data_IF_993280089380
#
_entry.id   IF_993280089380
#
_cell.length_a   1.000
_cell.length_b   1.000
_cell.length_c   1.000
_cell.angle_alpha   90.00
_cell.angle_beta   90.00
_cell.angle_gamma   90.00
#
_symmetry.space_group_name_H-M   'P 1'
#
loop_
_entity.id
_entity.type
_entity.pdbx_description
1 polymer ?
#
# COMPACT_ATOMS: atom_id res chain seq x y z
N UNK A 1 45.28 -3.14 6.26
CA UNK A 1 44.34 -4.21 6.33
C UNK A 1 43.04 -4.34 6.81
N UNK A 2 43.32 -3.71 8.34
CA UNK A 2 42.58 -3.80 9.53
C UNK A 2 41.78 -2.45 9.18
N UNK A 3 42.05 -1.24 8.95
CA UNK A 3 41.10 -0.58 8.63
C UNK A 3 40.36 -0.34 7.66
N UNK A 4 40.67 -0.82 6.72
CA UNK A 4 39.33 -0.83 5.64
C UNK A 4 38.17 -1.92 5.32
N UNK A 5 38.27 -2.65 6.96
CA UNK A 5 37.57 -3.62 7.14
C UNK A 5 36.38 -3.10 8.15
N UNK A 6 36.79 -1.99 9.21
CA UNK A 6 36.46 -1.33 10.07
C UNK A 6 35.59 -0.21 9.09
N UNK A 7 35.68 0.25 8.34
CA UNK A 7 34.89 1.55 7.48
C UNK A 7 33.79 0.65 6.89
N UNK A 8 33.72 -0.43 6.44
CA UNK A 8 32.80 -1.34 5.90
C UNK A 8 31.66 -1.82 6.62
N UNK A 9 32.06 -2.12 7.96
CA UNK A 9 31.29 -2.64 8.77
C UNK A 9 30.57 -1.56 9.69
N UNK A 10 30.93 -0.17 9.40
CA UNK A 10 30.27 1.15 9.68
C UNK A 10 29.62 1.83 8.76
N UNK A 11 29.65 1.57 7.54
CA UNK A 11 29.18 1.46 6.76
C UNK A 11 27.28 1.08 6.48
N UNK A 12 27.87 -0.22 6.65
CA UNK A 12 26.59 -1.01 6.30
C UNK A 12 25.62 -0.92 7.66
N UNK A 13 26.29 -0.19 9.10
CA UNK A 13 25.62 -0.43 10.29
C UNK A 13 24.79 1.50 9.95
N UNK A 14 25.22 2.13 9.41
CA UNK A 14 24.31 3.21 9.01
C UNK A 14 23.40 2.97 7.67
N UNK A 15 24.22 2.02 7.18
CA UNK A 15 22.82 1.51 5.88
C UNK A 15 21.81 1.14 6.58
N UNK A 16 21.91 -0.07 7.48
CA UNK A 16 20.59 -0.62 8.33
C UNK A 16 20.09 0.51 9.06
N UNK A 17 20.64 1.68 9.44
CA UNK A 17 19.95 2.78 10.64
C UNK A 17 19.24 3.85 9.90
N UNK A 18 19.74 3.78 8.55
CA UNK A 18 19.09 4.62 7.27
C UNK A 18 17.67 4.24 7.46
N UNK A 19 17.90 2.49 6.86
CA UNK A 19 16.91 1.97 6.22
C UNK A 19 15.59 1.69 7.48
N UNK A 20 16.12 1.07 8.40
CA UNK A 20 15.10 0.70 9.95
C UNK A 20 14.53 2.24 10.23
N UNK A 21 14.49 3.73 10.23
CA UNK A 21 14.27 4.87 10.37
C UNK A 21 13.23 5.02 9.36
N UNK A 22 13.59 4.99 7.90
CA UNK A 22 12.72 4.98 6.89
C UNK A 22 11.21 4.31 6.89
N UNK A 23 11.21 2.77 7.38
CA UNK A 23 10.67 1.63 7.82
C UNK A 23 9.50 2.30 9.25
N UNK A 24 10.25 2.48 10.02
CA UNK A 24 9.48 3.95 10.84
C UNK A 24 8.48 4.64 10.72
N UNK A 25 9.37 5.67 9.74
CA UNK A 25 8.52 6.74 9.03
C UNK A 25 7.46 6.54 7.82
N UNK A 26 7.72 5.00 7.69
CA UNK A 26 6.83 4.80 6.58
C UNK A 26 5.62 3.68 7.87
N UNK A 27 5.68 3.35 8.44
CA UNK A 27 5.11 2.67 9.71
C UNK A 27 4.11 3.85 9.84
N UNK A 28 4.58 4.72 10.68
CA UNK A 28 4.38 6.20 11.21
C UNK A 28 3.57 6.83 10.43
N UNK A 29 3.53 6.41 9.05
CA UNK A 29 2.97 7.36 8.41
C UNK A 29 1.25 6.62 8.14
N UNK A 30 1.97 5.81 7.68
CA UNK A 30 0.38 4.78 7.61
C UNK A 30 -0.22 5.22 8.63
N UNK A 31 0.26 4.91 9.94
CA UNK A 31 -0.70 4.53 11.40
C UNK A 31 -0.77 6.13 11.58
N UNK A 32 -0.75 7.34 11.02
CA UNK A 32 -1.19 8.76 10.89
C UNK A 32 -1.96 8.97 9.98
N UNK A 33 -2.49 8.33 9.33
CA UNK A 33 -3.44 8.27 8.39
C UNK A 33 -4.53 7.76 8.59
N UNK A 34 -4.38 6.91 9.68
CA UNK A 34 -6.03 6.54 10.16
C UNK A 34 -6.43 7.29 11.24
N UNK A 35 -6.57 8.51 11.16
CA UNK A 35 -7.19 9.79 11.79
C UNK A 35 -8.40 9.23 11.75
N UNK A 36 -8.99 7.92 12.22
CA UNK A 36 -10.68 7.59 12.50
C UNK A 36 -11.46 8.86 13.23
N UNK A 37 -10.53 10.02 12.96
CA UNK A 37 -11.49 11.36 13.91
C UNK A 37 -11.64 12.89 13.64
N UNK A 38 -11.08 12.56 12.04
CA UNK A 38 -11.66 13.99 10.95
C UNK A 38 -12.93 13.98 10.97
N UNK A 39 -13.72 15.14 11.57
CA UNK A 39 -15.15 15.18 10.97
C UNK A 39 -15.49 15.04 9.85
N UNK A 40 -16.30 14.11 9.41
CA UNK A 40 -16.70 13.94 8.17
C UNK A 40 -17.61 15.22 7.77
N UNK A 41 -16.93 16.40 7.36
CA UNK A 41 -17.24 17.74 6.74
C UNK A 41 -17.96 17.02 5.21
N UNK A 42 -19.70 17.48 6.20
CA UNK A 42 -20.34 17.43 4.47
C UNK A 42 -20.29 18.57 3.93
N UNK A 43 -18.97 17.79 2.99
CA UNK A 43 -19.03 18.80 1.36
C UNK A 43 -19.97 19.45 0.71
N UNK A 44 -19.83 21.01 0.34
CA UNK A 44 -20.77 20.59 -1.08
C UNK A 44 -20.55 20.04 -2.08
N UNK A 45 -21.84 20.19 -2.86
CA UNK A 45 -21.20 19.06 -4.45
C UNK A 45 -20.31 20.66 -5.12
N UNK A 46 -20.26 21.94 -5.17
CA UNK A 46 -19.13 22.48 -5.45
C UNK A 46 -17.92 22.42 -5.03
N UNK A 47 -17.88 22.29 -3.69
CA UNK A 47 -16.51 21.77 -3.29
C UNK A 47 -16.13 19.92 -3.21
N UNK A 48 -16.78 19.57 -3.55
CA UNK A 48 -16.34 18.04 -4.28
C UNK A 48 -15.89 17.77 -5.67
N UNK A 49 -16.61 19.05 -6.71
CA UNK A 49 -16.09 18.86 -7.81
C UNK A 49 -14.58 19.67 -8.26
N UNK A 50 -14.37 20.73 -6.86
CA UNK A 50 -13.55 21.50 -6.84
C UNK A 50 -12.18 20.44 -6.49
N UNK A 51 -12.63 19.24 -4.92
CA UNK A 51 -11.33 18.66 -4.97
C UNK A 51 -11.28 17.53 -6.28
N UNK A 52 -11.91 17.20 -7.23
CA UNK A 52 -11.94 16.44 -8.36
C UNK A 52 -11.46 16.86 -9.02
N UNK A 53 -11.74 17.97 -9.92
CA UNK A 53 -10.68 18.82 -10.82
C UNK A 53 -9.76 18.84 -10.25
N UNK A 54 -9.22 19.04 -8.83
CA UNK A 54 -7.89 19.47 -8.30
C UNK A 54 -7.02 18.23 -8.53
N UNK A 55 -7.37 17.52 -8.08
CA UNK A 55 -6.95 15.84 -8.15
C UNK A 55 -6.55 15.28 -9.51
N UNK A 56 -7.78 14.94 -10.41
CA UNK A 56 -7.71 14.58 -11.80
C UNK A 56 -6.45 15.84 -12.56
N UNK A 57 -6.49 17.16 -12.52
CA UNK A 57 -5.20 17.56 -12.47
C UNK A 57 -4.24 17.70 -12.10
N UNK A 58 -3.60 17.25 -10.99
CA UNK A 58 -2.57 16.89 -10.73
C UNK A 58 -1.86 15.98 -11.13
N UNK A 59 -3.01 14.45 -11.34
CA UNK A 59 -2.75 13.21 -11.16
C UNK A 59 -2.34 13.36 -13.07
N UNK A 60 -2.99 14.02 -13.81
CA UNK A 60 -2.62 13.73 -15.56
C UNK A 60 -1.37 14.69 -15.72
N UNK A 61 -0.80 15.86 -14.74
CA UNK A 61 0.70 16.32 -14.93
C UNK A 61 1.47 15.17 -14.35
N UNK A 62 1.49 14.06 -13.33
CA UNK A 62 1.88 13.35 -13.33
C UNK A 62 1.89 12.34 -14.32
N UNK A 63 1.32 11.82 -14.35
CA UNK A 63 0.93 10.67 -15.65
C UNK A 63 1.79 11.16 -16.80
N UNK A 64 2.17 12.20 -17.11
CA UNK A 64 2.86 12.78 -18.77
C UNK A 64 4.56 12.29 -18.21
N UNK A 65 4.94 11.77 -16.74
CA UNK A 65 5.91 11.65 -16.69
C UNK A 65 6.43 10.12 -16.89
N UNK A 66 5.15 9.26 -16.93
CA UNK A 66 5.19 8.02 -16.90
C UNK A 66 5.38 7.19 -18.10
N UNK A 67 5.22 7.98 -19.03
CA UNK A 67 5.19 7.31 -20.16
C UNK A 67 4.33 6.03 -20.92
N UNK A 68 2.84 6.47 -20.09
CA UNK A 68 2.13 5.54 -20.42
C UNK A 68 1.71 6.10 -21.54
N UNK A 69 0.78 5.28 -22.23
CA UNK A 69 -0.73 5.48 -23.54
C UNK A 69 -1.70 6.41 -23.35
N UNK A 70 -2.79 5.79 -23.86
CA UNK A 70 -3.80 6.66 -23.87
C UNK A 70 -4.50 6.23 -22.77
N UNK A 71 -4.74 7.03 -21.58
CA UNK A 71 -5.41 7.12 -20.26
C UNK A 71 -6.64 7.63 -19.95
N UNK A 72 -8.30 7.13 -19.75
CA UNK A 72 -8.56 7.81 -19.10
C UNK A 72 -9.09 7.76 -17.78
N UNK A 73 -9.79 8.32 -16.65
CA UNK A 73 -9.46 8.74 -15.24
C UNK A 73 -11.56 8.83 -15.23
N UNK A 74 -11.44 7.69 -14.57
CA UNK A 74 -12.90 7.95 -14.18
C UNK A 74 -13.05 8.08 -12.31
N UNK A 75 -13.88 9.56 -12.32
CA UNK A 75 -14.21 9.60 -10.89
C UNK A 75 -15.64 9.30 -10.29
N UNK A 76 -15.75 8.58 -9.03
CA UNK A 76 -16.71 8.40 -8.38
C UNK A 76 -16.81 8.59 -6.59
N UNK A 77 -17.81 8.55 -6.00
CA UNK A 77 -17.60 8.56 -4.32
C UNK A 77 -17.81 6.88 -4.34
N UNK A 78 -16.50 6.42 -3.11
CA UNK A 78 -16.92 5.40 -2.38
C UNK A 78 -17.71 5.27 -1.64
N UNK A 79 -18.13 4.19 -0.66
CA UNK A 79 -18.91 4.05 0.12
C UNK A 79 -18.33 4.53 1.48
N UNK A 80 -17.04 5.08 1.85
CA UNK A 80 -16.91 5.58 3.26
C UNK A 80 -17.17 7.04 2.76
N UNK A 81 -17.09 7.58 1.66
CA UNK A 81 -17.12 9.11 1.02
C UNK A 81 -16.01 9.69 0.74
N UNK A 82 -15.01 8.85 0.03
CA UNK A 82 -13.37 9.10 -0.40
C UNK A 82 -13.63 9.56 -1.78
N UNK A 83 -13.26 10.01 -2.49
CA UNK A 83 -13.36 10.31 -4.14
C UNK A 83 -12.62 9.36 -4.90
N UNK A 84 -12.58 8.65 -5.49
CA UNK A 84 -12.06 7.31 -6.14
C UNK A 84 -11.82 7.88 -7.47
N UNK A 85 -10.75 7.74 -7.91
CA UNK A 85 -10.24 8.14 -9.32
C UNK A 85 -9.79 6.95 -9.89
N UNK A 86 -10.33 5.86 -10.76
CA UNK A 86 -9.94 4.78 -11.25
C UNK A 86 -9.20 5.53 -12.98
N UNK A 87 -8.13 4.91 -13.28
CA UNK A 87 -7.01 4.63 -13.99
C UNK A 87 -7.12 3.70 -14.78
N UNK A 88 -8.07 3.73 -15.71
CA UNK A 88 -7.92 2.76 -16.96
C UNK A 88 -7.03 3.32 -18.59
N UNK A 89 -6.43 2.34 -19.18
CA UNK A 89 -5.70 2.73 -20.04
C UNK A 89 -4.99 1.30 -20.87
N UNK A 90 -4.02 1.72 -21.74
CA UNK A 90 -2.44 0.48 -21.94
C UNK A 90 -1.50 1.08 -21.05
N UNK A 91 -0.69 -0.34 -20.81
CA UNK A 91 0.45 0.20 -20.02
C UNK A 91 0.67 0.40 -18.75
N UNK A 92 -0.14 0.34 -18.12
CA UNK A 92 -0.68 0.44 -16.77
C UNK A 92 0.43 -0.38 -15.68
N UNK A 93 1.23 -0.95 -16.14
CA UNK A 93 1.63 -1.95 -15.13
C UNK A 93 2.51 -1.09 -14.41
N UNK A 94 3.23 0.04 -15.07
CA UNK A 94 4.31 0.87 -14.50
C UNK A 94 3.95 1.68 -13.76
N UNK A 95 2.62 1.91 -13.47
CA UNK A 95 2.03 2.58 -11.97
C UNK A 95 1.50 2.19 -11.44
N UNK A 96 1.46 0.97 -11.33
CA UNK A 96 1.08 0.16 -10.03
C UNK A 96 2.69 -0.28 -9.07
N UNK A 97 3.79 -0.72 -10.29
CA UNK A 97 4.86 -1.26 -9.68
C UNK A 97 4.97 -2.68 -9.02
N UNK A 98 6.10 -2.51 -8.17
CA UNK A 98 6.04 -4.09 -7.21
C UNK A 98 5.36 -3.79 -6.03
N UNK A 99 4.86 -4.97 -6.00
CA UNK A 99 3.48 -5.01 -4.91
C UNK A 99 2.64 -3.80 -4.78
N UNK A 100 2.35 -3.18 -5.84
CA UNK A 100 1.84 -1.35 -5.67
C UNK A 100 2.43 -0.32 -5.28
N UNK A 101 3.76 -0.35 -4.71
CA UNK A 101 4.37 0.72 -4.03
C UNK A 101 4.35 1.85 -4.74
N UNK A 102 4.26 1.62 -6.02
CA UNK A 102 4.29 3.23 -6.81
C UNK A 102 2.81 3.49 -7.02
N UNK A 103 1.43 2.78 -6.96
CA UNK A 103 0.52 3.31 -6.73
C UNK A 103 -0.12 4.30 -5.24
N UNK A 104 0.74 3.57 -4.31
CA UNK A 104 0.61 3.88 -2.97
C UNK A 104 1.19 5.03 -3.25
N UNK A 105 2.47 5.59 -3.83
CA UNK A 105 3.21 6.79 -3.42
C UNK A 105 2.56 7.73 -4.71
N UNK A 106 2.02 7.25 -5.70
CA UNK A 106 1.12 8.57 -6.56
C UNK A 106 -0.21 8.84 -5.71
N UNK A 107 -0.74 8.18 -5.11
CA UNK A 107 -1.88 8.08 -4.59
C UNK A 107 -1.76 8.97 -3.11
N UNK A 108 -0.43 9.34 -2.19
CA UNK A 108 0.04 10.32 -1.38
C UNK A 108 0.62 11.13 -2.12
N UNK A 109 1.16 11.42 -2.74
CA UNK A 109 1.15 12.40 -3.75
C UNK A 109 -0.01 13.33 -3.91
N UNK A 110 -0.53 12.35 -5.03
CA UNK A 110 -2.31 13.29 -5.22
C UNK A 110 -2.79 13.89 -4.05
N UNK A 111 -3.03 13.14 -3.11
CA UNK A 111 -3.67 13.27 -1.24
C UNK A 111 -2.99 14.74 -1.16
N UNK A 112 -1.78 15.07 -1.08
CA UNK A 112 -1.03 16.08 -0.17
C UNK A 112 -1.33 17.42 -1.41
N UNK A 113 -0.97 17.08 -2.56
CA UNK A 113 -1.21 18.18 -3.83
C UNK A 113 -2.50 18.68 -3.45
N UNK A 114 -3.39 17.85 -3.26
CA UNK A 114 -4.69 18.46 -3.27
C UNK A 114 -5.30 18.90 -2.63
N UNK A 115 -4.87 18.07 -1.22
CA UNK A 115 -5.40 19.51 -0.09
C UNK A 115 -4.72 20.80 0.41
N UNK A 116 -3.43 20.99 -0.14
CA UNK A 116 -2.75 22.05 -0.40
C UNK A 116 -2.94 22.96 -1.18
N UNK A 117 -4.05 22.19 -2.29
CA UNK A 117 -4.42 23.91 -3.29
C UNK A 117 -5.99 23.82 -2.79
N UNK A 118 -6.89 23.36 -1.95
CA UNK A 118 -7.87 23.12 -1.40
C UNK A 118 -7.84 23.35 -0.25
N UNK A 119 -6.73 23.75 0.11
CA UNK A 119 -6.63 24.55 1.28
C UNK A 119 -7.33 23.32 3.01
N UNK A 120 -7.73 22.35 2.64
CA UNK A 120 -8.25 21.02 3.91
C UNK A 120 -8.17 19.62 3.40
N UNK A 121 -8.09 18.70 3.97
CA UNK A 121 -8.03 17.16 4.13
C UNK A 121 -9.15 16.59 3.23
N UNK A 122 -9.13 15.66 2.31
CA UNK A 122 -10.23 15.02 1.43
C UNK A 122 -9.35 13.44 1.20
N UNK A 123 -10.06 12.83 1.70
CA UNK A 123 -9.93 11.14 1.41
C UNK A 123 -9.87 10.84 -0.24
N UNK A 124 -8.58 10.96 -0.78
CA UNK A 124 -8.20 10.40 -2.39
C UNK A 124 -8.12 9.03 -2.75
N UNK A 125 -8.39 8.12 -3.25
CA UNK A 125 -7.92 7.21 -3.22
C UNK A 125 -7.67 6.95 -5.13
N UNK A 126 -6.85 6.35 -5.47
CA UNK A 126 -6.39 6.20 -6.83
C UNK A 126 -6.67 4.53 -6.81
N UNK A 127 -7.11 4.00 -7.68
CA UNK A 127 -6.50 2.57 -8.22
C UNK A 127 -6.73 2.96 -10.13
N UNK A 128 -6.12 1.51 -10.29
CA UNK A 128 -5.55 0.79 -11.79
C UNK A 128 -6.93 -0.07 -12.13
N UNK A 129 -7.69 -0.08 -12.59
CA UNK A 129 -8.10 -1.07 -13.64
C UNK A 129 -8.80 -2.34 -12.23
N UNK A 130 -9.00 -1.41 -10.81
CA UNK A 130 -9.87 -2.37 -9.92
C UNK A 130 -8.23 -3.51 -9.28
N UNK A 131 -7.11 -2.82 -9.32
CA UNK A 131 -6.09 -3.69 -9.14
C UNK A 131 -6.01 -3.92 -7.18
N UNK A 132 -6.65 -2.48 -6.39
CA UNK A 132 -6.41 -3.08 -4.94
C UNK A 132 -7.42 -4.51 -4.30
N UNK A 133 -8.85 -4.48 -5.00
CA UNK A 133 -9.59 -5.54 -5.05
C UNK A 133 -8.90 -6.65 -5.66
N UNK A 134 -8.33 -7.03 -6.95
CA UNK A 134 -7.64 -8.34 -7.23
C UNK A 134 -6.51 -8.68 -6.45
N UNK A 135 -5.62 -7.45 -5.92
CA UNK A 135 -4.44 -8.04 -4.98
C UNK A 135 -5.07 -8.54 -3.65
N UNK A 136 -6.15 -7.74 -3.25
CA UNK A 136 -6.44 -8.54 -1.85
C UNK A 136 -7.39 -9.86 -2.33
N UNK A 137 -7.78 -9.88 -3.18
CA UNK A 137 -8.23 -11.66 -3.45
C UNK A 137 -7.18 -12.87 -3.44
N UNK A 138 -6.17 -12.05 -4.46
CA UNK A 138 -5.23 -12.72 -4.12
C UNK A 138 -4.48 -13.30 -3.48
N UNK A 139 -4.33 -11.94 -2.55
CA UNK A 139 -3.97 -12.61 -1.01
C UNK A 139 -4.54 -13.25 -0.10
N UNK A 140 -5.97 -13.50 0.10
CA UNK A 140 -6.43 -14.00 0.63
C UNK A 140 -6.68 -15.58 0.15
N UNK A 141 -6.52 -15.48 -1.32
CA UNK A 141 -6.39 -17.14 -1.76
C UNK A 141 -5.15 -18.15 -1.40
N UNK A 142 -3.97 -16.59 -1.21
CA UNK A 142 -2.53 -17.65 -0.57
C UNK A 142 -2.59 -17.88 0.68
N UNK A 143 -3.41 -16.96 0.95
CA UNK A 143 -3.69 -17.44 2.62
C UNK A 143 -3.95 -18.30 2.89
N UNK A 144 -5.48 -18.75 2.40
CA UNK A 144 -6.09 -20.25 2.14
C UNK A 144 -5.28 -21.45 1.97
N UNK A 145 -4.66 -21.07 0.66
CA UNK A 145 -3.59 -22.30 0.33
C UNK A 145 -2.89 -22.30 1.18
N UNK A 146 -2.03 -21.36 1.87
CA UNK A 146 -1.08 -21.46 2.91
C UNK A 146 -1.68 -22.27 4.20
N UNK A 147 -2.94 -21.92 4.28
CA UNK A 147 -3.68 -22.80 5.99
C UNK A 147 -3.69 -24.16 5.22
N UNK A 148 -3.82 -24.42 4.31
CA UNK A 148 -4.47 -25.26 4.04
C UNK A 148 -3.49 -26.67 3.71
N UNK A 149 -2.09 -26.16 3.29
CA UNK A 149 -0.94 -26.65 3.51
C UNK A 149 -0.18 -27.15 4.85
N UNK A 150 -0.19 -26.28 5.78
CA UNK A 150 0.05 -26.28 7.40
C UNK A 150 -0.13 -27.52 7.71
N UNK A 151 -1.82 -27.55 7.47
CA UNK A 151 -2.97 -28.30 8.20
C UNK A 151 -2.27 -29.82 7.15
N UNK A 152 -2.40 -30.15 6.33
CA UNK A 152 -2.40 -31.25 5.90
C UNK A 152 -0.57 -31.94 5.28
N UNK A 153 0.57 -30.85 5.92
CA UNK A 153 1.84 -31.40 6.00
C UNK A 153 1.88 -31.40 7.34
N UNK A 154 1.24 -30.90 8.41
CA UNK A 154 1.80 -30.98 10.01
C UNK A 154 2.91 -29.67 9.96
N UNK A 155 3.36 -28.79 9.24
CA UNK A 155 4.50 -28.20 9.11
C UNK A 155 4.17 -26.42 8.75
N UNK A 156 4.80 -25.51 9.10
CA UNK A 156 5.30 -24.16 9.46
C UNK A 156 5.29 -24.19 7.72
N UNK A 157 4.62 -22.95 7.30
CA UNK A 157 4.48 -22.52 5.95
C UNK A 157 5.14 -20.70 5.77
N UNK A 158 6.54 -20.38 5.12
CA UNK A 158 6.54 -19.26 5.13
C UNK A 158 6.28 -18.70 4.00
N UNK A 159 5.15 -17.90 3.79
CA UNK A 159 5.31 -16.91 2.57
C UNK A 159 6.35 -16.23 2.11
N UNK A 160 6.10 -15.93 1.22
CA UNK A 160 7.10 -14.77 0.67
C UNK A 160 7.29 -13.63 1.19
N UNK A 161 8.13 -12.81 1.24
CA UNK A 161 8.24 -11.19 1.62
C UNK A 161 7.05 -10.50 1.13
N UNK A 162 6.74 -9.72 2.10
CA UNK A 162 5.88 -8.77 1.11
C UNK A 162 5.20 -7.99 2.17
N UNK A 163 4.61 -6.14 1.71
CA UNK A 163 4.38 -5.15 2.73
C UNK A 163 3.41 -5.43 3.87
N UNK A 164 3.52 -4.65 4.67
CA UNK A 164 2.78 -4.56 5.87
C UNK A 164 0.86 -4.47 5.60
N UNK A 165 0.60 -4.00 4.68
CA UNK A 165 -0.53 -4.17 4.66
C UNK A 165 -1.07 -5.49 3.89
N UNK A 166 -0.16 -5.84 2.69
CA UNK A 166 -0.40 -7.44 2.98
C UNK A 166 -0.39 -8.51 3.44
N UNK A 167 0.97 -7.99 4.58
CA UNK A 167 0.92 -8.97 5.86
C UNK A 167 -0.55 -8.70 6.83
N UNK A 168 -1.17 -7.83 7.44
CA UNK A 168 -2.60 -7.44 7.40
C UNK A 168 -3.57 -8.01 6.64
N UNK A 169 -3.42 -8.13 5.31
CA UNK A 169 -4.81 -8.96 4.88
C UNK A 169 -4.66 -10.70 5.07
N UNK A 170 -3.29 -10.93 5.38
CA UNK A 170 -3.26 -12.40 5.17
C UNK A 170 -3.46 -12.86 6.69
N UNK A 171 -2.92 -11.74 7.80
CA UNK A 171 -3.61 -12.15 9.44
C UNK A 171 -5.11 -11.96 9.45
N UNK A 172 -5.76 -11.03 8.81
CA UNK A 172 -6.98 -11.17 8.40
C UNK A 172 -7.75 -12.05 8.66
N UNK A 173 -7.30 -12.40 7.04
CA UNK A 173 -8.06 -13.81 6.58
C UNK A 173 -7.99 -15.13 7.24
N UNK A 174 -7.07 -15.11 7.79
CA UNK A 174 -6.84 -16.19 8.57
C UNK A 174 -7.07 -15.97 10.03
N UNK A 175 -7.51 -15.05 10.52
CA UNK A 175 -7.91 -14.98 11.95
C UNK A 175 -8.83 -15.42 12.51
N UNK A 176 -9.64 -15.59 12.02
CA UNK A 176 -11.10 -16.61 12.34
C UNK A 176 -11.25 -18.27 11.74
N UNK A 177 -9.66 -18.77 11.73
CA UNK A 177 -9.75 -20.17 11.28
C UNK A 177 -9.03 -20.50 12.52
N UNK A 178 -9.65 -21.54 12.80
CA UNK A 178 -9.32 -22.54 13.84
C UNK A 178 -8.06 -23.33 14.64
N UNK A 179 -7.64 -23.75 12.71
CA UNK A 179 -6.77 -24.80 12.94
C UNK A 179 -5.05 -24.35 12.33
N UNK A 180 -5.06 -23.05 12.69
CA UNK A 180 -3.72 -22.12 12.04
C UNK A 180 -3.37 -21.10 12.66
N UNK A 181 -2.29 -21.06 13.17
CA UNK A 181 -2.02 -19.60 13.59
C UNK A 181 -1.03 -18.21 12.67
N UNK A 182 -0.95 -17.75 12.76
CA UNK A 182 -0.01 -16.39 11.83
C UNK A 182 0.81 -15.63 12.45
N UNK A 183 1.84 -15.67 12.31
CA UNK A 183 2.48 -14.21 12.88
C UNK A 183 3.98 -13.58 11.79
N UNK A 184 4.68 -12.64 11.82
CA UNK A 184 5.25 -12.11 10.87
C UNK A 184 6.68 -12.55 11.46
N UNK A 185 7.48 -12.61 10.42
CA UNK A 185 8.88 -13.13 10.70
C UNK A 185 9.90 -12.26 10.10
N UNK A 186 11.15 -12.24 10.35
CA UNK A 186 12.10 -11.24 9.23
C UNK A 186 11.78 -9.64 9.76
N UNK A 187 12.77 -9.12 8.85
CA UNK A 187 12.84 -7.59 9.32
C UNK A 187 12.82 -7.20 8.06
N UNK A 188 12.43 -5.48 7.83
CA UNK A 188 12.61 -4.74 6.51
C UNK A 188 11.78 -5.36 5.32
N UNK A 189 12.94 -5.13 4.18
CA UNK A 189 11.99 -5.56 2.80
C UNK A 189 11.92 -7.45 2.86
N UNK A 190 12.84 -8.25 3.66
CA UNK A 190 12.30 -9.96 3.96
C UNK A 190 11.64 -9.86 5.17
N UNK A 191 10.63 -9.62 5.65
CA UNK A 191 9.77 -9.62 6.28
C UNK A 191 8.44 -10.11 5.80
N UNK A 192 8.17 -11.26 6.07
CA UNK A 192 7.04 -12.23 5.62
C UNK A 192 6.17 -13.16 6.76
N UNK A 193 5.12 -13.25 6.42
CA UNK A 193 3.94 -14.07 7.10
C UNK A 193 4.58 -15.88 7.32
N UNK A 194 4.07 -16.26 8.35
CA UNK A 194 4.70 -17.72 9.07
C UNK A 194 3.34 -18.04 9.06
N UNK A 195 2.60 -19.65 8.46
CA UNK A 195 1.53 -20.03 8.97
C UNK A 195 1.99 -21.09 9.64
N UNK A 196 1.38 -21.40 10.88
CA UNK A 196 1.93 -22.56 11.43
C UNK A 196 0.55 -22.98 12.27
N UNK A 197 0.40 -24.50 12.20
CA UNK A 197 -0.80 -25.46 12.20
C UNK A 197 -0.81 -25.40 13.97
N UNK A 198 -2.03 -25.42 14.22
CA UNK A 198 -2.33 -25.54 15.76
C UNK A 198 -2.26 -27.15 16.19
#
# INVERSE_FOLDING_TARGET
>A
MTDEILEGEELQSLEQDEQALAEQAEEQTIDQMEDEDAPKQVLTDEELDLVADTAIAALKDILKYFNVGQVTIDEYEGDEGELILDITGDDLAVLIGRHGRTLDSLQFLISVITSRKIGFRYPVVIDVEGYKARQCQKLESIAENAARRAVSQDKKIALRPMTPYERRIIHITLRDNPEVETHSEGEGHGRRVVVTPV
#
